data_IF_151397828349
#
_entry.id   IF_151397828349
#
_cell.length_a   1.000
_cell.length_b   1.000
_cell.length_c   1.000
_cell.angle_alpha   90.00
_cell.angle_beta   90.00
_cell.angle_gamma   90.00
#
_symmetry.space_group_name_H-M   'P 1'
#
loop_
_entity.id
_entity.type
_entity.pdbx_description
1 polymer ?
#
# COMPACT_ATOMS: atom_id res chain seq x y z
N UNK A 1 14.64 2.58 16.18
CA UNK A 1 14.87 1.65 15.77
C UNK A 1 14.62 0.38 15.12
N UNK A 2 14.15 -0.18 15.65
CA UNK A 2 13.54 -1.19 15.36
C UNK A 2 12.60 -1.38 14.55
N UNK A 3 11.53 -0.40 14.93
CA UNK A 3 10.60 0.07 14.28
C UNK A 3 10.43 0.62 12.97
N UNK A 4 11.53 1.41 12.87
CA UNK A 4 12.38 1.96 11.55
C UNK A 4 12.96 0.65 10.50
N UNK A 5 13.36 0.07 10.82
CA UNK A 5 13.77 -1.45 10.34
C UNK A 5 12.88 -2.18 9.71
N UNK A 6 11.83 -2.59 10.86
CA UNK A 6 10.59 -3.30 10.20
C UNK A 6 9.65 -2.48 9.12
N UNK A 7 9.74 -1.24 8.99
CA UNK A 7 8.91 -0.52 7.84
C UNK A 7 9.94 -0.47 6.81
N UNK A 8 11.17 -0.62 6.83
CA UNK A 8 11.95 -0.43 5.85
C UNK A 8 11.93 -1.95 4.83
N UNK A 9 11.63 -3.19 5.95
CA UNK A 9 11.50 -4.77 5.54
C UNK A 9 10.38 -4.76 4.88
N UNK A 10 9.10 -3.91 5.87
CA UNK A 10 7.70 -4.15 4.92
C UNK A 10 8.04 -3.80 3.31
N UNK A 11 9.08 -2.46 3.18
CA UNK A 11 8.70 -1.65 1.99
C UNK A 11 9.40 -2.17 1.17
N UNK A 12 10.49 -2.98 1.06
CA UNK A 12 11.57 -3.48 0.37
C UNK A 12 10.86 -4.59 0.13
N UNK A 13 10.22 -5.55 0.68
CA UNK A 13 9.43 -6.85 0.45
C UNK A 13 8.36 -7.09 -0.04
N UNK A 14 7.08 -5.74 -0.05
CA UNK A 14 6.21 -5.58 -0.30
C UNK A 14 5.71 -4.48 -1.68
N UNK A 15 6.87 -3.68 -1.61
CA UNK A 15 6.47 -2.12 -2.70
C UNK A 15 6.12 -3.05 -3.89
N UNK A 16 7.13 -3.59 -4.44
CA UNK A 16 7.07 -4.22 -5.53
C UNK A 16 5.64 -4.97 -6.31
N UNK A 17 5.29 -6.11 -5.08
CA UNK A 17 4.11 -6.57 -5.56
C UNK A 17 3.03 -5.67 -5.51
N UNK A 18 2.89 -4.68 -4.34
CA UNK A 18 2.04 -3.57 -4.13
C UNK A 18 1.57 -2.91 -4.99
N UNK A 19 2.97 -2.64 -6.15
CA UNK A 19 3.41 -1.66 -7.28
C UNK A 19 2.43 -3.03 -8.34
N UNK A 20 2.43 -3.58 -8.59
CA UNK A 20 2.21 -3.96 -9.66
C UNK A 20 0.30 -4.68 -9.57
N UNK A 21 0.30 -4.44 -8.37
CA UNK A 21 -1.30 -4.96 -8.47
C UNK A 21 -1.93 -3.91 -8.45
N UNK A 22 -1.60 -2.49 -7.79
CA UNK A 22 -2.32 -1.36 -8.69
C UNK A 22 -2.58 -0.87 -9.93
N UNK A 23 -1.11 -1.46 -10.71
CA UNK A 23 -1.10 -1.36 -12.07
C UNK A 23 -1.91 -1.71 -12.33
N UNK A 24 -2.32 -3.12 -12.09
CA UNK A 24 -3.05 -4.50 -12.97
C UNK A 24 -4.45 -3.37 -12.61
N UNK A 25 -4.48 -2.79 -11.97
CA UNK A 25 -5.55 -2.52 -11.45
C UNK A 25 -6.19 -0.67 -12.15
N UNK A 26 -5.24 -0.06 -12.24
CA UNK A 26 -5.53 1.50 -12.72
C UNK A 26 -4.72 1.35 -14.25
N UNK A 27 -4.23 0.48 -14.83
CA UNK A 27 -3.02 0.90 -15.81
C UNK A 27 -3.10 1.79 -16.14
N UNK A 28 -1.90 2.76 -14.82
CA UNK A 28 -1.11 3.86 -15.39
C UNK A 28 0.07 3.32 -14.42
N UNK A 29 0.92 3.63 -14.78
CA UNK A 29 2.23 3.88 -13.86
C UNK A 29 2.25 4.76 -13.46
N UNK A 30 1.90 6.02 -13.49
CA UNK A 30 2.35 7.38 -12.81
C UNK A 30 1.27 7.24 -11.36
N UNK A 31 -0.01 6.79 -12.08
CA UNK A 31 -1.08 6.31 -11.18
C UNK A 31 -0.76 5.42 -9.63
N UNK A 32 -0.43 4.64 -10.03
CA UNK A 32 0.50 2.88 -9.73
C UNK A 32 1.22 3.67 -8.56
N UNK A 33 2.15 4.72 -9.19
CA UNK A 33 3.10 5.07 -8.36
C UNK A 33 2.74 5.60 -7.01
N UNK A 34 2.43 6.68 -7.50
CA UNK A 34 1.54 7.70 -6.11
C UNK A 34 0.29 6.80 -5.44
N UNK A 35 0.03 5.70 -5.77
CA UNK A 35 -1.02 5.33 -4.98
C UNK A 35 -0.08 3.99 -4.15
N UNK A 36 1.31 3.31 -4.41
CA UNK A 36 2.01 3.06 -3.84
C UNK A 36 2.40 3.67 -2.71
N UNK A 37 3.01 4.61 -3.07
CA UNK A 37 3.53 5.73 -2.01
C UNK A 37 2.80 6.08 -0.95
N UNK A 38 1.07 6.31 -1.14
CA UNK A 38 0.13 6.43 -0.45
C UNK A 38 -0.27 5.44 0.05
N UNK A 39 -0.28 4.44 -0.05
CA UNK A 39 -0.38 3.08 0.88
C UNK A 39 0.98 2.85 1.60
N UNK A 40 2.04 3.09 1.54
CA UNK A 40 3.10 2.65 2.38
C UNK A 40 3.28 4.00 3.54
N UNK A 41 3.00 5.31 3.04
CA UNK A 41 2.62 6.51 4.12
C UNK A 41 1.57 5.62 4.94
N UNK A 42 0.22 5.24 4.35
CA UNK A 42 -0.56 4.59 5.40
C UNK A 42 0.21 3.64 6.39
N UNK A 43 0.83 2.80 5.77
CA UNK A 43 1.68 1.43 6.26
C UNK A 43 2.09 2.26 7.67
N UNK A 44 3.18 3.11 7.91
CA UNK A 44 3.53 3.87 8.16
C UNK A 44 3.27 4.29 9.72
N UNK A 45 2.16 5.29 9.34
CA UNK A 45 1.30 5.72 10.21
C UNK A 45 0.58 4.46 11.06
N UNK A 46 -0.27 3.17 10.07
CA UNK A 46 -0.84 2.52 10.97
C UNK A 46 -0.20 1.44 11.83
N UNK A 47 0.99 1.21 11.44
CA UNK A 47 1.70 -0.13 11.62
C UNK A 47 1.74 -0.16 13.35
N UNK A 48 1.94 0.82 14.07
CA UNK A 48 1.75 0.63 15.41
C UNK A 48 0.32 0.04 15.96
N UNK A 49 -0.84 0.42 15.21
CA UNK A 49 -2.14 -0.23 15.70
C UNK A 49 -2.31 -0.74 14.90
N UNK A 50 -1.66 -1.96 14.25
CA UNK A 50 -1.83 -3.12 13.35
C UNK A 50 -1.79 -4.15 14.50
N UNK A 51 -2.67 -5.30 14.75
CA UNK A 51 -3.42 -6.05 15.82
C UNK A 51 -2.87 -7.33 15.70
N UNK A 52 -2.51 -7.55 14.32
CA UNK A 52 -2.82 -9.16 13.76
C UNK A 52 -3.86 -9.77 13.58
N UNK A 53 -4.97 -8.73 13.24
CA UNK A 53 -5.91 -9.68 13.33
C UNK A 53 -6.00 -10.03 11.79
N UNK A 54 -5.03 -10.16 11.02
CA UNK A 54 -4.88 -10.34 9.22
C UNK A 54 -3.49 -10.64 9.47
N UNK A 55 -3.00 -11.17 8.20
CA UNK A 55 -1.65 -11.39 7.76
C UNK A 55 -0.95 -9.79 7.26
N UNK A 56 -0.05 -9.28 7.83
CA UNK A 56 0.69 -8.19 7.45
C UNK A 56 0.61 -8.07 6.00
N UNK A 57 0.46 -8.79 5.39
CA UNK A 57 0.81 -8.72 3.91
C UNK A 57 -0.97 -8.48 3.68
N UNK A 58 -1.78 -8.75 3.68
CA UNK A 58 -3.23 -8.84 3.63
C UNK A 58 -3.64 -7.22 4.14
N UNK A 59 -3.24 -7.04 5.45
CA UNK A 59 -3.41 -5.70 5.73
C UNK A 59 -2.71 -4.36 4.57
N UNK A 60 -2.08 -4.84 4.42
CA UNK A 60 -1.20 -3.56 3.17
C UNK A 60 -2.06 -3.86 2.17
N UNK A 61 -2.35 -5.14 0.90
CA UNK A 61 -3.23 -5.12 -0.05
C UNK A 61 -4.43 -4.24 0.42
N UNK A 62 -5.41 -4.41 1.65
CA UNK A 62 -6.23 -3.80 1.93
C UNK A 62 -6.43 -2.52 1.91
N UNK A 63 -5.16 -1.81 2.36
CA UNK A 63 -4.55 -0.38 2.23
C UNK A 63 -4.70 -0.10 0.42
N UNK A 64 -3.79 -0.87 -0.26
CA UNK A 64 -3.27 -0.47 -0.94
C UNK A 64 -4.86 -0.37 -2.02
N UNK A 65 -5.61 -1.06 -1.70
CA UNK A 65 -7.44 -1.36 -2.79
C UNK A 65 -7.67 -0.41 -1.84
N UNK A 66 -8.33 0.19 -1.28
CA UNK A 66 -8.78 1.63 -0.74
C UNK A 66 -8.37 2.90 -1.40
N UNK A 67 -7.02 2.72 -1.66
CA UNK A 67 -6.41 4.01 -2.23
C UNK A 67 -6.64 3.72 -3.63
N UNK A 68 -6.86 2.93 -4.23
CA UNK A 68 -7.57 2.56 -5.36
C UNK A 68 -8.85 2.96 -5.56
N UNK A 69 -9.54 2.27 -5.20
CA UNK A 69 -11.25 3.19 -4.66
C UNK A 69 -11.18 4.46 -4.67
N UNK A 70 -10.44 5.18 -3.73
CA UNK A 70 -10.41 6.86 -3.66
C UNK A 70 -9.70 7.16 -5.16
N UNK A 71 -9.00 7.03 -5.69
CA UNK A 71 -8.51 7.35 -7.26
C UNK A 71 -9.55 7.12 -8.17
N UNK A 72 -10.23 6.05 -7.34
CA UNK A 72 -11.16 5.69 -8.90
C UNK A 72 -12.48 6.76 -8.66
N UNK A 73 -12.68 7.15 -7.89
CA UNK A 73 -13.88 8.22 -7.36
C UNK A 73 -13.30 9.02 -7.98
N UNK A 74 -12.06 9.74 -7.90
CA UNK A 74 -11.57 11.09 -8.38
C UNK A 74 -11.12 10.92 -9.88
N UNK A 75 -11.14 9.75 -10.91
CA UNK A 75 -11.13 9.66 -11.93
C UNK A 75 -11.56 8.61 -12.71
N UNK A 76 -13.38 8.91 -12.62
CA UNK A 76 -13.98 8.23 -13.69
C UNK A 76 -13.67 7.77 -14.37
N UNK A 77 -13.73 6.03 -15.30
CA UNK A 77 -13.38 5.48 -16.59
C UNK A 77 -14.53 6.71 -17.31
#
# INVERSE_FOLDING_TARGET
MQEQNEIEGLYRKYYGDVYRYLLSLCRNCHAAEDLSQNTFLKVISGIRGFRGSCSVKTWIFTIARHEYYHWLRANPP
#
